data_IF_978502484552
#
_entry.id   IF_978502484552
#
_cell.length_a   1.000
_cell.length_b   1.000
_cell.length_c   1.000
_cell.angle_alpha   90.00
_cell.angle_beta   90.00
_cell.angle_gamma   90.00
#
_symmetry.space_group_name_H-M   'P 1'
#
loop_
_entity.id
_entity.type
_entity.pdbx_description
1 polymer ?
#
# COMPACT_ATOMS: atom_id res chain seq x y z
N UNK A 1 58.27 2.97 60.66
CA UNK A 1 58.51 4.11 60.90
C UNK A 1 59.85 4.45 59.56
N UNK A 2 58.70 5.07 58.58
CA UNK A 2 59.77 6.73 57.61
C UNK A 2 58.28 6.91 56.68
N UNK A 3 58.60 8.39 57.08
CA UNK A 3 59.17 9.36 56.04
C UNK A 3 57.66 9.55 55.06
N UNK A 4 56.88 10.97 55.08
CA UNK A 4 57.63 12.10 55.01
C UNK A 4 56.73 13.32 54.13
N UNK A 5 56.25 14.64 54.89
CA UNK A 5 56.02 15.79 54.03
C UNK A 5 55.25 15.89 53.05
N UNK A 6 53.52 16.07 53.33
CA UNK A 6 53.39 17.73 53.28
C UNK A 6 53.67 18.42 52.05
N UNK A 7 52.94 19.25 52.17
CA UNK A 7 51.73 20.22 52.28
C UNK A 7 51.48 21.05 50.62
N UNK A 8 50.59 21.79 50.71
CA UNK A 8 50.11 23.50 50.37
C UNK A 8 50.01 23.45 49.32
N UNK A 9 49.57 24.53 48.09
CA UNK A 9 48.48 25.85 48.65
C UNK A 9 47.51 25.90 47.57
N UNK A 10 45.84 26.00 47.57
CA UNK A 10 45.89 27.74 48.06
C UNK A 10 46.04 28.91 47.01
N UNK A 11 45.21 29.16 46.32
CA UNK A 11 44.94 30.24 46.13
C UNK A 11 43.34 31.05 45.14
N UNK A 12 42.48 31.60 45.97
CA UNK A 12 41.65 32.34 45.10
C UNK A 12 42.11 33.88 44.68
N UNK A 13 41.01 33.99 43.60
CA UNK A 13 40.32 35.62 42.87
C UNK A 13 40.30 36.07 41.80
N UNK A 14 38.68 36.01 41.66
CA UNK A 14 38.57 37.18 40.25
C UNK A 14 39.29 37.75 39.47
N UNK A 15 38.54 37.92 38.38
CA UNK A 15 37.61 39.27 37.91
C UNK A 15 36.99 39.29 36.12
N UNK A 16 36.28 39.34 36.59
CA UNK A 16 35.56 40.09 34.84
C UNK A 16 34.98 39.50 33.05
N UNK A 17 34.34 39.10 32.96
CA UNK A 17 32.92 40.21 32.37
C UNK A 17 33.06 39.79 30.98
N UNK A 18 32.38 39.67 29.68
CA UNK A 18 30.78 39.33 29.92
C UNK A 18 30.33 39.16 28.05
N UNK A 19 29.35 38.42 28.45
CA UNK A 19 28.56 39.00 26.60
C UNK A 19 27.34 37.95 27.10
N UNK A 20 26.42 38.70 27.10
CA UNK A 20 25.25 38.53 27.02
C UNK A 20 24.70 37.64 25.66
N UNK A 21 23.48 36.60 24.89
CA UNK A 21 22.26 36.94 25.07
C UNK A 21 21.52 35.60 25.09
N UNK A 22 20.70 34.85 25.34
CA UNK A 22 19.41 34.47 25.31
C UNK A 22 19.13 34.17 24.13
N UNK A 23 18.01 33.53 23.74
CA UNK A 23 16.91 32.30 24.36
C UNK A 23 16.55 31.16 23.75
N UNK A 24 16.14 30.27 23.77
CA UNK A 24 15.14 28.83 23.37
C UNK A 24 13.87 29.68 22.70
N UNK A 25 13.52 29.03 20.96
CA UNK A 25 12.49 28.61 20.74
C UNK A 25 11.82 27.26 20.32
N UNK A 26 10.62 27.80 21.69
CA UNK A 26 10.05 26.61 20.93
C UNK A 26 9.02 26.76 19.97
N UNK A 27 8.40 25.57 18.92
CA UNK A 27 7.63 25.86 17.87
C UNK A 27 5.90 25.28 18.87
N UNK A 28 5.41 25.24 18.88
CA UNK A 28 3.53 24.99 18.78
C UNK A 28 2.81 25.44 18.09
N UNK A 29 1.87 24.69 17.34
CA UNK A 29 1.18 24.64 16.13
C UNK A 29 -0.55 25.37 16.57
N UNK A 30 -0.98 26.41 15.92
CA UNK A 30 -2.30 26.23 15.43
C UNK A 30 -2.77 27.92 15.13
N UNK A 31 -3.46 27.83 14.24
CA UNK A 31 -4.40 29.01 13.44
C UNK A 31 -4.15 30.01 12.61
N UNK A 32 -5.04 30.38 11.52
CA UNK A 32 -5.75 29.65 10.20
C UNK A 32 -5.57 30.65 9.31
N UNK A 33 -6.20 30.24 8.30
CA UNK A 33 -6.91 31.12 7.11
C UNK A 33 -5.70 31.75 5.76
N UNK A 34 -5.38 30.92 4.86
CA UNK A 34 -6.42 31.75 3.28
C UNK A 34 -5.19 32.59 2.35
N UNK A 35 -4.40 32.28 2.25
CA UNK A 35 -4.18 32.48 0.68
C UNK A 35 -3.84 31.71 -0.44
N UNK A 36 -5.03 32.03 -1.35
CA UNK A 36 -4.70 31.26 -2.56
C UNK A 36 -3.92 32.19 -3.49
N UNK A 37 -3.55 31.75 -4.47
CA UNK A 37 -2.86 32.24 -5.94
C UNK A 37 -1.26 32.34 -5.87
N UNK A 38 -0.62 31.94 -6.43
CA UNK A 38 -0.49 32.06 -7.87
C UNK A 38 0.63 31.22 -8.41
N UNK A 39 0.62 29.90 -8.84
CA UNK A 39 1.22 29.14 -9.57
C UNK A 39 1.83 29.94 -10.66
N UNK A 40 2.87 30.58 -10.71
CA UNK A 40 3.56 31.47 -12.03
C UNK A 40 3.79 30.65 -13.67
N UNK A 41 2.43 30.05 -14.54
CA UNK A 41 3.14 29.88 -15.55
C UNK A 41 3.88 30.45 -16.07
N UNK A 42 5.17 29.73 -16.53
CA UNK A 42 5.84 30.76 -17.48
C UNK A 42 5.74 29.83 -18.71
N UNK A 43 4.76 30.69 -19.38
CA UNK A 43 4.90 30.44 -20.83
C UNK A 43 5.70 31.23 -21.11
N UNK A 44 6.62 31.45 -22.06
CA UNK A 44 7.13 32.33 -22.51
C UNK A 44 7.74 31.64 -24.19
N UNK A 45 6.78 31.34 -24.99
CA UNK A 45 7.04 30.88 -26.26
C UNK A 45 7.34 32.57 -26.89
N UNK A 46 8.69 33.05 -27.05
CA UNK A 46 8.69 33.70 -28.39
C UNK A 46 9.55 33.13 -29.10
N UNK A 47 8.86 32.54 -30.59
CA UNK A 47 9.86 32.03 -31.59
C UNK A 47 10.60 33.57 -32.76
N UNK A 48 11.27 33.87 -32.17
CA UNK A 48 11.93 34.84 -33.01
C UNK A 48 13.00 34.16 -34.07
N UNK A 49 12.00 33.73 -35.57
CA UNK A 49 12.69 32.99 -36.52
C UNK A 49 14.24 34.40 -36.89
N UNK A 50 15.46 33.58 -36.41
CA UNK A 50 16.58 34.33 -37.29
C UNK A 50 16.96 33.40 -37.82
N UNK A 51 16.81 33.15 -39.38
CA UNK A 51 17.78 32.51 -40.02
C UNK A 51 19.01 33.31 -40.58
N UNK A 52 20.09 33.40 -39.24
CA UNK A 52 21.68 33.42 -39.32
C UNK A 52 22.19 31.90 -38.84
N UNK A 53 22.87 31.81 -39.77
CA UNK A 53 23.54 30.72 -40.04
C UNK A 53 24.63 30.82 -38.82
N UNK A 54 24.54 29.58 -37.83
CA UNK A 54 25.14 29.28 -36.44
C UNK A 54 26.72 30.02 -36.73
N UNK A 55 27.03 30.52 -35.39
CA UNK A 55 28.43 30.97 -35.65
C UNK A 55 28.99 29.76 -34.62
N UNK A 56 30.55 29.66 -34.71
CA UNK A 56 31.04 28.53 -33.80
C UNK A 56 31.12 28.88 -32.44
N UNK A 57 30.76 30.12 -32.18
CA UNK A 57 30.50 30.15 -30.84
C UNK A 57 29.30 30.23 -30.10
N UNK A 58 28.08 30.33 -30.85
CA UNK A 58 26.34 30.14 -30.28
C UNK A 58 26.62 28.17 -29.73
N UNK A 59 27.28 27.11 -30.73
CA UNK A 59 27.57 26.24 -30.91
C UNK A 59 28.28 25.54 -29.71
N UNK A 60 29.37 26.16 -30.01
CA UNK A 60 30.16 26.11 -28.21
C UNK A 60 29.36 26.73 -27.40
N UNK A 61 28.75 27.57 -27.08
CA UNK A 61 28.19 28.10 -25.71
C UNK A 61 26.51 26.78 -25.28
N UNK A 62 26.00 26.64 -26.34
CA UNK A 62 25.23 25.35 -26.36
C UNK A 62 26.11 24.13 -25.96
N UNK A 63 26.77 23.62 -26.87
CA UNK A 63 27.71 22.38 -25.69
C UNK A 63 28.12 22.64 -24.46
N UNK A 64 28.66 23.40 -24.03
CA UNK A 64 28.51 23.99 -22.68
C UNK A 64 27.22 23.68 -21.88
N UNK A 65 26.11 24.05 -21.94
CA UNK A 65 25.09 24.32 -21.43
C UNK A 65 24.41 22.90 -21.45
N UNK A 66 24.51 22.29 -22.09
CA UNK A 66 24.22 21.12 -22.50
C UNK A 66 25.25 19.98 -21.32
N UNK A 67 26.22 20.31 -21.53
CA UNK A 67 27.30 20.00 -20.44
C UNK A 67 26.85 20.03 -19.16
N UNK A 68 26.94 21.36 -18.83
CA UNK A 68 26.15 21.67 -17.17
C UNK A 68 24.89 20.53 -16.77
N UNK A 69 23.86 20.58 -17.67
CA UNK A 69 22.71 20.23 -17.33
C UNK A 69 23.12 18.88 -17.43
N UNK A 70 23.75 17.91 -17.63
CA UNK A 70 23.94 16.76 -18.01
C UNK A 70 24.93 16.04 -16.23
N UNK A 71 25.37 17.37 -16.40
CA UNK A 71 26.41 17.48 -14.62
C UNK A 71 25.51 17.41 -13.73
N UNK A 72 24.55 18.17 -13.45
CA UNK A 72 23.54 19.13 -12.63
C UNK A 72 22.73 17.37 -12.61
N UNK A 73 22.38 16.66 -13.99
CA UNK A 73 21.27 15.87 -13.66
C UNK A 73 21.93 14.50 -13.25
N UNK A 74 23.44 14.22 -13.67
CA UNK A 74 24.22 13.09 -12.48
C UNK A 74 24.40 13.69 -11.45
N UNK A 75 24.79 14.39 -10.89
CA UNK A 75 25.01 15.14 -9.14
C UNK A 75 23.77 14.31 -8.99
N UNK A 76 22.86 14.65 -9.32
CA UNK A 76 21.17 14.81 -8.75
C UNK A 76 21.05 13.52 -8.37
N UNK A 77 21.36 12.29 -10.09
CA UNK A 77 21.19 11.38 -9.39
C UNK A 77 21.94 10.35 -8.90
N UNK A 78 23.14 10.61 -8.55
CA UNK A 78 24.06 10.32 -7.45
C UNK A 78 23.94 10.79 -6.35
N UNK A 79 23.56 11.89 -5.95
CA UNK A 79 23.19 11.95 -4.70
C UNK A 79 21.66 11.38 -4.10
N UNK A 80 20.47 11.12 -5.06
CA UNK A 80 19.65 10.58 -4.96
C UNK A 80 19.93 8.67 -4.58
N UNK A 81 20.35 8.24 -5.21
CA UNK A 81 21.54 7.21 -4.98
C UNK A 81 22.00 7.08 -3.78
N UNK A 82 22.68 7.97 -3.44
CA UNK A 82 23.55 8.03 -1.57
C UNK A 82 22.13 7.78 -0.42
N UNK A 83 21.25 8.94 -0.97
CA UNK A 83 20.34 8.88 -0.18
C UNK A 83 19.20 7.47 -0.40
N UNK A 84 18.98 7.25 -1.24
CA UNK A 84 18.17 5.93 -1.44
C UNK A 84 19.25 4.63 -0.39
N UNK A 85 20.13 4.70 -0.72
CA UNK A 85 21.24 3.51 0.12
C UNK A 85 21.23 3.93 1.31
N UNK A 86 20.96 5.27 1.97
CA UNK A 86 21.02 5.54 3.63
C UNK A 86 19.60 5.22 3.88
N UNK A 87 18.74 5.04 3.24
CA UNK A 87 17.14 4.93 3.61
C UNK A 87 17.01 3.53 3.96
N UNK A 88 17.94 2.95 2.56
CA UNK A 88 17.79 1.55 2.83
C UNK A 88 18.68 0.67 4.26
N UNK A 89 19.89 1.28 4.39
CA UNK A 89 20.76 1.19 5.68
C UNK A 89 20.06 1.22 6.87
N UNK A 90 19.17 3.10 6.83
CA UNK A 90 18.66 2.71 8.26
C UNK A 90 17.41 1.95 8.61
N UNK A 91 16.46 1.45 7.12
CA UNK A 91 15.17 0.90 7.39
C UNK A 91 15.64 -0.74 7.60
N UNK A 92 16.55 -1.22 7.09
CA UNK A 92 17.67 -2.70 7.81
C UNK A 92 17.98 -2.30 8.83
N UNK A 93 18.48 -1.63 9.44
CA UNK A 93 19.37 -1.21 10.71
C UNK A 93 17.75 -0.95 12.13
N UNK A 94 17.04 -0.25 11.99
CA UNK A 94 15.69 -0.22 12.34
C UNK A 94 15.05 -1.43 12.30
N UNK A 95 14.86 -2.51 11.21
CA UNK A 95 14.21 -3.82 11.59
C UNK A 95 15.20 -4.77 12.06
N UNK A 96 16.43 -4.82 12.12
CA UNK A 96 17.56 -5.47 13.03
C UNK A 96 17.41 -4.99 14.33
N UNK A 97 17.08 -4.08 14.82
CA UNK A 97 16.62 -3.48 15.98
C UNK A 97 15.72 -3.82 16.22
N UNK A 98 14.61 -3.86 15.47
CA UNK A 98 12.81 -4.49 16.00
C UNK A 98 13.11 -6.09 16.32
N UNK A 99 13.47 -6.72 15.49
CA UNK A 99 14.22 -7.97 15.65
C UNK A 99 14.58 -8.81 16.56
N UNK A 100 15.94 -7.57 17.24
CA UNK A 100 16.86 -8.25 18.75
C UNK A 100 15.85 -7.84 19.54
N UNK A 101 14.89 -6.73 19.65
CA UNK A 101 13.59 -6.31 20.92
C UNK A 101 13.36 -7.45 21.05
N UNK A 102 12.07 -7.40 19.98
CA UNK A 102 11.44 -9.01 19.83
C UNK A 102 11.49 -9.96 20.19
N UNK A 103 12.82 -10.47 20.29
CA UNK A 103 13.86 -11.89 20.56
C UNK A 103 14.11 -11.80 22.37
N UNK A 104 14.65 -10.39 22.27
CA UNK A 104 14.77 -9.49 23.66
C UNK A 104 13.41 -10.00 24.52
N UNK A 105 12.66 -9.49 24.50
CA UNK A 105 11.21 -9.44 24.87
C UNK A 105 10.70 -10.78 25.22
N UNK A 106 10.76 -11.97 23.81
CA UNK A 106 10.33 -13.22 23.81
C UNK A 106 10.96 -13.92 24.85
N UNK A 107 12.40 -13.77 25.31
CA UNK A 107 13.04 -14.15 26.09
C UNK A 107 13.29 -13.94 27.16
N UNK A 108 13.01 -12.67 27.23
CA UNK A 108 12.25 -12.36 28.77
C UNK A 108 11.11 -12.72 29.32
N UNK A 109 10.20 -13.10 28.83
CA UNK A 109 9.04 -13.38 28.75
C UNK A 109 8.61 -15.02 29.07
N UNK A 110 9.59 -15.98 28.48
CA UNK A 110 10.00 -17.02 28.59
C UNK A 110 10.57 -17.49 29.99
N UNK A 111 11.59 -16.62 30.25
CA UNK A 111 12.15 -17.02 31.24
C UNK A 111 11.35 -16.20 32.51
N UNK A 112 10.71 -15.06 32.52
CA UNK A 112 9.74 -14.80 33.51
C UNK A 112 8.33 -15.86 33.70
N UNK A 113 8.09 -16.58 32.98
CA UNK A 113 7.34 -17.56 32.88
C UNK A 113 7.52 -18.74 33.30
N UNK A 114 8.86 -19.30 33.27
CA UNK A 114 9.73 -20.87 34.05
C UNK A 114 10.01 -19.92 35.12
N UNK A 115 10.37 -18.85 35.84
CA UNK A 115 10.34 -18.37 37.05
C UNK A 115 9.08 -18.56 37.50
N UNK A 116 8.37 -17.71 37.63
CA UNK A 116 6.75 -17.57 37.72
C UNK A 116 6.18 -19.31 37.98
N UNK A 117 6.12 -20.24 37.16
CA UNK A 117 5.61 -21.22 37.15
C UNK A 117 6.55 -22.41 38.22
N UNK A 118 7.77 -22.07 38.30
CA UNK A 118 8.26 -22.94 39.89
C UNK A 118 8.13 -22.44 41.15
N UNK A 119 7.91 -21.02 40.70
CA UNK A 119 6.83 -20.15 42.11
C UNK A 119 5.93 -20.96 42.49
N UNK A 120 5.35 -20.87 41.67
CA UNK A 120 3.75 -21.40 41.56
C UNK A 120 4.03 -22.88 42.09
N UNK A 121 4.39 -23.70 41.50
CA UNK A 121 4.83 -24.98 42.02
C UNK A 121 5.45 -25.58 43.44
N UNK A 122 6.48 -24.45 43.82
CA UNK A 122 7.16 -24.63 45.01
C UNK A 122 6.07 -24.04 45.80
N UNK A 123 5.31 -23.45 45.89
CA UNK A 123 3.77 -22.51 46.79
C UNK A 123 3.05 -23.86 47.12
N UNK A 124 2.40 -24.28 45.68
CA UNK A 124 1.61 -25.32 45.94
C UNK A 124 2.00 -26.61 46.53
N UNK A 125 3.39 -27.01 46.58
CA UNK A 125 3.93 -28.37 47.53
C UNK A 125 4.49 -27.67 48.69
N UNK A 126 4.57 -26.39 49.27
CA UNK A 126 4.25 -26.06 50.32
C UNK A 126 2.95 -26.07 51.08
N UNK A 127 1.71 -25.55 50.45
CA UNK A 127 0.79 -25.31 50.92
C UNK A 127 -0.46 -27.01 51.11
N UNK A 128 0.09 -27.82 49.63
CA UNK A 128 0.25 -28.81 50.44
C UNK A 128 0.62 -29.69 51.67
N UNK A 129 1.49 -29.24 52.20
CA UNK A 129 2.34 -29.40 53.27
C UNK A 129 1.14 -29.37 54.32
N UNK A 130 1.32 -27.83 54.02
CA UNK A 130 0.65 -27.12 55.44
C UNK A 130 -0.86 -27.61 55.53
N UNK A 131 -1.61 -28.46 54.44
CA UNK A 131 -2.85 -28.88 54.72
C UNK A 131 -2.50 -29.98 55.82
N UNK A 132 -1.32 -30.92 55.22
CA UNK A 132 -1.90 -32.69 55.33
C UNK A 132 -1.28 -32.04 56.97
N UNK A 133 -0.45 -31.57 57.44
CA UNK A 133 0.03 -31.19 58.61
C UNK A 133 -1.42 -30.46 59.65
N UNK A 134 -1.97 -29.73 58.78
CA UNK A 134 -3.41 -29.02 59.54
C UNK A 134 -4.19 -30.97 59.57
N UNK A 135 -4.12 -31.20 58.63
CA UNK A 135 -4.88 -32.56 59.10
C UNK A 135 -4.86 -33.36 60.05
N UNK A 136 -3.19 -33.63 60.32
CA UNK A 136 -2.73 -34.57 61.11
C UNK A 136 -2.81 -34.15 62.51
N UNK A 137 -2.74 -32.46 62.79
CA UNK A 137 -2.98 -31.97 63.90
C UNK A 137 -4.48 -31.61 64.78
N UNK A 138 -5.55 -31.71 63.73
CA UNK A 138 -6.93 -31.51 63.99
C UNK A 138 -6.99 -30.36 63.86
N UNK A 139 -6.74 -29.61 63.28
CA UNK A 139 -6.66 -27.76 63.09
C UNK A 139 -7.45 -27.36 62.33
N UNK A 140 -8.92 -27.37 62.47
CA UNK A 140 -9.67 -26.91 61.67
C UNK A 140 -9.54 -25.57 60.88
N UNK A 141 -9.12 -24.14 61.29
CA UNK A 141 -8.87 -22.88 61.54
C UNK A 141 -7.43 -23.33 59.83
N UNK A 142 -6.05 -23.79 60.29
CA UNK A 142 -5.44 -24.28 59.39
C UNK A 142 -5.54 -24.86 58.22
N UNK A 143 -6.63 -25.66 58.71
CA UNK A 143 -7.16 -26.53 57.25
C UNK A 143 -7.66 -26.11 56.31
N UNK A 144 -8.57 -25.15 57.03
CA UNK A 144 -9.24 -23.98 55.81
C UNK A 144 -8.63 -23.12 55.34
N UNK A 145 -7.27 -22.58 56.12
CA UNK A 145 -6.38 -21.48 55.61
C UNK A 145 -5.80 -22.29 54.02
N UNK A 146 -5.52 -23.90 54.29
CA UNK A 146 -4.75 -24.22 53.58
C UNK A 146 -5.10 -24.79 52.24
N UNK A 147 -6.51 -25.20 52.57
CA UNK A 147 -7.17 -25.37 51.83
C UNK A 147 -7.66 -24.28 50.38
N UNK A 148 -7.90 -22.56 51.20
CA UNK A 148 -8.23 -21.88 50.56
C UNK A 148 -6.80 -21.50 49.48
N UNK A 149 -5.35 -21.40 50.29
CA UNK A 149 -4.11 -21.58 49.61
C UNK A 149 -3.92 -22.22 48.18
N UNK A 150 -4.87 -23.14 48.63
CA UNK A 150 -4.53 -24.33 47.42
C UNK A 150 -5.43 -23.70 46.56
N UNK A 151 -6.48 -23.45 46.45
CA UNK A 151 -7.48 -23.34 45.49
C UNK A 151 -6.83 -21.87 44.44
N UNK A 152 -6.50 -21.67 45.56
CA UNK A 152 -6.03 -20.00 44.88
C UNK A 152 -4.49 -20.23 44.06
N UNK A 153 -3.64 -21.44 44.25
CA UNK A 153 -2.59 -21.65 43.41
C UNK A 153 -3.28 -22.62 42.44
N UNK A 154 -4.36 -23.29 43.06
CA UNK A 154 -4.73 -23.92 41.49
C UNK A 154 -5.02 -23.22 40.27
N UNK A 155 -6.02 -22.27 40.56
CA UNK A 155 -6.30 -21.52 39.83
C UNK A 155 -4.92 -20.24 38.89
N UNK A 156 -4.41 -20.07 39.89
CA UNK A 156 -2.87 -19.53 38.86
C UNK A 156 -2.19 -20.20 38.56
N UNK A 157 -1.97 -21.64 38.41
CA UNK A 157 -1.43 -22.03 38.01
C UNK A 157 -2.08 -22.99 36.79
N UNK A 158 -3.54 -23.08 36.76
CA UNK A 158 -4.14 -23.23 35.06
C UNK A 158 -4.53 -21.96 34.42
N UNK A 159 -4.44 -20.62 35.06
CA UNK A 159 -4.11 -19.46 34.67
C UNK A 159 -2.77 -19.53 33.71
N UNK A 160 -1.91 -19.61 34.32
CA UNK A 160 -0.14 -19.60 33.09
C UNK A 160 -0.27 -20.84 32.43
N UNK A 161 -0.73 -22.05 32.85
CA UNK A 161 -0.93 -22.78 31.12
C UNK A 161 -1.41 -22.34 30.12
N UNK A 162 -2.17 -21.55 30.50
CA UNK A 162 -3.29 -20.93 29.06
C UNK A 162 -2.46 -19.96 28.59
N UNK A 163 -1.76 -19.18 29.73
CA UNK A 163 -1.41 -17.78 28.79
C UNK A 163 -0.06 -18.16 28.03
N UNK A 164 0.88 -18.61 28.56
CA UNK A 164 1.67 -19.35 28.07
C UNK A 164 2.31 -19.38 26.91
N UNK A 165 1.10 -20.58 26.27
CA UNK A 165 0.72 -21.00 24.81
C UNK A 165 0.07 -19.32 24.05
N UNK A 166 -0.37 -18.75 24.73
CA UNK A 166 -0.94 -17.69 23.54
C UNK A 166 -0.01 -16.05 23.30
N UNK A 167 1.42 -15.99 24.19
CA UNK A 167 2.35 -15.08 24.07
C UNK A 167 3.33 -15.73 22.48
N UNK A 168 3.47 -16.79 22.47
CA UNK A 168 3.99 -17.41 21.35
C UNK A 168 3.21 -17.21 20.01
N UNK A 169 2.46 -17.05 20.05
CA UNK A 169 1.60 -16.65 18.62
C UNK A 169 1.01 -15.12 18.30
N UNK A 170 0.85 -14.58 18.88
CA UNK A 170 1.04 -13.23 18.96
C UNK A 170 2.39 -12.73 17.83
N UNK A 171 2.36 -13.57 16.52
CA UNK A 171 3.27 -12.90 15.10
C UNK A 171 2.31 -11.88 15.17
N UNK A 172 3.72 -10.18 14.94
CA UNK A 172 3.06 -8.48 14.77
C UNK A 172 2.50 -8.94 13.49
N UNK A 173 1.00 -8.85 13.76
CA UNK A 173 0.08 -8.58 12.69
C UNK A 173 0.70 -7.64 12.58
N UNK A 174 1.33 -7.45 10.85
CA UNK A 174 2.06 -6.56 10.36
C UNK A 174 0.61 -5.47 9.97
N UNK A 175 0.48 -4.58 10.52
CA UNK A 175 -0.39 -3.43 10.33
C UNK A 175 -0.04 -3.11 8.80
N UNK A 176 -0.79 -3.98 8.01
CA UNK A 176 -0.97 -3.36 6.53
C UNK A 176 -1.48 -2.05 6.59
N UNK A 177 -0.55 -1.22 6.28
CA UNK A 177 -1.02 0.37 6.08
C UNK A 177 -2.86 0.53 5.57
N UNK A 178 -3.07 0.98 6.77
CA UNK A 178 -4.56 1.16 6.62
C UNK A 178 -4.48 1.56 4.99
N UNK A 179 -5.48 1.07 3.94
CA UNK A 179 -5.57 1.89 2.82
C UNK A 179 -5.96 3.21 2.93
N UNK A 180 -5.49 4.54 2.25
CA UNK A 180 -6.01 5.76 2.99
C UNK A 180 -7.40 5.44 2.61
N UNK A 181 -7.96 6.16 3.49
CA UNK A 181 -9.62 6.55 3.86
C UNK A 181 -10.11 6.81 2.08
N UNK A 182 -10.53 6.11 1.63
CA UNK A 182 -10.91 6.24 0.32
C UNK A 182 -12.33 7.49 0.26
N UNK A 183 -11.87 8.70 -0.48
CA UNK A 183 -12.38 9.54 -0.41
C UNK A 183 -13.88 9.22 -0.06
N UNK A 184 -14.17 9.93 0.43
CA UNK A 184 -16.01 10.37 0.58
C UNK A 184 -16.65 10.30 -1.11
N UNK A 185 -17.05 8.64 -1.05
CA UNK A 185 -18.03 8.39 -2.43
C UNK A 185 -19.18 9.83 -2.66
N UNK A 186 -18.23 10.34 -3.93
CA UNK A 186 -19.09 10.89 -5.07
C UNK A 186 -20.76 10.79 -4.65
N UNK A 187 -21.04 11.74 -4.63
CA UNK A 187 -22.59 11.93 -4.71
C UNK A 187 -23.21 11.32 -5.57
N UNK A 188 -22.93 11.84 -6.59
CA UNK A 188 -23.33 11.40 -8.07
C UNK A 188 -22.63 9.66 -8.51
N UNK A 189 -21.75 9.58 -7.99
CA UNK A 189 -21.07 8.23 -8.62
C UNK A 189 -22.12 6.81 -7.24
N UNK A 190 -22.46 7.68 -5.84
CA UNK A 190 -23.54 6.76 -5.44
C UNK A 190 -24.97 6.40 -6.19
N UNK A 191 -25.38 7.98 -6.52
CA UNK A 191 -26.96 7.91 -7.13
C UNK A 191 -26.72 7.10 -8.47
N UNK A 192 -25.68 7.16 -9.23
CA UNK A 192 -25.24 5.80 -10.56
C UNK A 192 -25.60 5.07 -9.76
N UNK A 193 -24.59 4.16 -9.06
CA UNK A 193 -24.54 2.70 -8.28
C UNK A 193 -26.41 2.85 -7.92
N UNK A 194 -26.75 3.27 -7.15
CA UNK A 194 -28.10 2.76 -7.07
C UNK A 194 -28.74 2.88 -7.71
N UNK A 195 -28.65 3.90 -8.99
CA UNK A 195 -29.89 3.02 -10.36
C UNK A 195 -29.62 1.82 -11.04
N UNK A 196 -28.16 1.63 -10.38
CA UNK A 196 -27.18 0.04 -11.37
C UNK A 196 -27.62 -0.81 -10.32
N UNK A 197 -28.33 -1.82 -9.73
CA UNK A 197 -28.58 -2.53 -9.04
C UNK A 197 -27.84 -3.78 -9.06
N UNK A 198 -27.14 -4.26 -10.31
CA UNK A 198 -26.34 -4.86 -11.03
C UNK A 198 -25.18 -4.37 -9.98
N UNK A 199 -24.64 -3.19 -9.77
CA UNK A 199 -23.12 -2.76 -9.26
C UNK A 199 -22.89 -3.14 -8.30
N UNK A 200 -22.04 -4.12 -7.74
CA UNK A 200 -21.94 -4.53 -6.45
C UNK A 200 -22.23 -5.90 -6.58
N UNK A 201 -23.60 -6.76 -7.04
CA UNK A 201 -23.98 -7.38 -6.91
C UNK A 201 -23.93 -8.92 -7.97
N UNK A 202 -23.64 -8.24 -9.09
CA UNK A 202 -23.01 -8.58 -10.65
C UNK A 202 -21.29 -8.44 -9.83
N UNK A 203 -20.82 -9.50 -9.76
CA UNK A 203 -19.81 -9.42 -10.08
C UNK A 203 -18.67 -8.98 -11.06
N UNK A 204 -19.04 -9.78 -11.98
CA UNK A 204 -18.33 -9.50 -13.63
C UNK A 204 -18.75 -8.33 -14.29
N UNK A 205 -20.23 -7.95 -13.97
CA UNK A 205 -20.20 -6.65 -14.24
C UNK A 205 -19.90 -5.96 -14.28
N UNK A 206 -19.59 -5.74 -12.44
CA UNK A 206 -19.01 -4.82 -11.61
C UNK A 206 -17.33 -4.39 -12.27
N UNK A 207 -16.52 -5.46 -12.05
CA UNK A 207 -15.61 -5.33 -12.68
C UNK A 207 -15.38 -5.10 -14.10
N UNK A 208 -16.08 -5.15 -15.00
CA UNK A 208 -16.08 -4.70 -16.12
C UNK A 208 -16.53 -2.67 -16.11
N UNK A 209 -16.97 -2.42 -15.38
CA UNK A 209 -17.44 -0.98 -15.11
C UNK A 209 -16.57 -0.23 -14.21
N UNK A 210 -15.34 -1.47 -13.62
CA UNK A 210 -14.22 -0.74 -13.36
C UNK A 210 -13.38 -0.58 -14.46
N UNK A 211 -12.64 -1.50 -15.58
CA UNK A 211 -12.50 -1.51 -16.73
C UNK A 211 -12.84 -0.30 -17.74
N UNK A 212 -14.04 -0.07 -17.67
CA UNK A 212 -14.07 1.02 -18.69
C UNK A 212 -14.30 1.76 -17.91
N UNK A 213 -14.37 2.14 -16.59
CA UNK A 213 -14.14 3.31 -15.99
C UNK A 213 -12.32 3.90 -16.45
N UNK A 214 -11.51 3.03 -16.19
CA UNK A 214 -10.26 3.25 -16.35
C UNK A 214 -10.15 3.44 -17.50
N UNK A 215 -10.26 2.83 -18.10
CA UNK A 215 -10.31 3.33 -20.20
C UNK A 215 -10.75 5.06 -20.32
N UNK A 216 -11.92 5.42 -19.16
CA UNK A 216 -12.37 7.01 -19.98
C UNK A 216 -11.67 7.46 -19.14
N UNK A 217 -11.17 7.20 -18.35
CA UNK A 217 -9.99 7.89 -17.10
C UNK A 217 -8.62 8.25 -18.34
N UNK A 218 -8.11 7.41 -18.61
CA UNK A 218 -7.16 7.77 -19.47
C UNK A 218 -7.42 8.18 -20.81
N UNK A 219 -9.03 8.05 -21.40
CA UNK A 219 -9.36 9.27 -22.68
C UNK A 219 -9.28 10.49 -21.98
N UNK A 220 -9.55 10.80 -21.23
CA UNK A 220 -9.32 12.26 -20.52
C UNK A 220 -11.00 12.41 -19.99
N UNK A 221 -11.38 11.80 -19.96
CA UNK A 221 -13.14 12.16 -19.29
C UNK A 221 -13.37 12.15 -18.01
N UNK A 222 -13.76 13.52 -17.45
CA UNK A 222 -14.47 13.84 -16.03
C UNK A 222 -14.96 12.98 -15.81
N UNK A 223 -14.44 12.60 -14.53
CA UNK A 223 -15.25 11.68 -13.73
C UNK A 223 -17.05 12.11 -13.35
N UNK A 224 -16.92 13.58 -13.00
CA UNK A 224 -18.04 13.97 -12.23
C UNK A 224 -19.11 14.44 -13.63
N UNK A 225 -18.86 14.00 -14.42
CA UNK A 225 -19.34 14.52 -15.89
C UNK A 225 -21.01 13.64 -15.81
N UNK A 226 -21.85 14.05 -16.27
CA UNK A 226 -23.25 13.09 -16.42
C UNK A 226 -22.61 11.95 -17.83
N UNK A 227 -21.93 13.33 -19.15
CA UNK A 227 -21.66 12.20 -20.07
C UNK A 227 -20.79 11.14 -19.69
N UNK A 228 -19.81 10.89 -18.66
CA UNK A 228 -18.69 9.57 -18.19
C UNK A 228 -19.87 9.12 -17.57
N UNK A 229 -21.01 9.15 -17.37
CA UNK A 229 -21.72 8.11 -16.36
C UNK A 229 -23.13 7.20 -17.53
N UNK A 230 -22.91 7.86 -18.88
CA UNK A 230 -24.00 7.55 -19.99
C UNK A 230 -22.81 6.57 -20.65
N UNK A 231 -21.80 7.22 -20.91
CA UNK A 231 -20.62 6.09 -21.68
C UNK A 231 -20.22 4.70 -21.17
N UNK A 232 -20.42 4.89 -19.70
CA UNK A 232 -20.40 3.82 -19.01
C UNK A 232 -21.50 2.78 -18.82
N UNK A 233 -22.57 3.32 -19.20
CA UNK A 233 -23.89 2.68 -19.10
C UNK A 233 -24.08 2.06 -20.57
N UNK A 234 -23.93 2.68 -21.87
CA UNK A 234 -23.62 3.01 -23.05
C UNK A 234 -22.66 0.98 -23.33
N UNK A 235 -21.88 1.45 -22.63
CA UNK A 235 -20.64 0.18 -22.63
C UNK A 235 -21.03 -0.77 -22.05
N UNK A 236 -21.41 -1.40 -20.94
CA UNK A 236 -22.06 -2.15 -20.21
C UNK A 236 -22.89 -2.75 -20.99
N UNK A 237 -23.95 -2.16 -21.42
CA UNK A 237 -24.95 -2.68 -22.31
C UNK A 237 -24.10 -3.32 -23.48
N UNK A 238 -23.28 -2.65 -24.01
CA UNK A 238 -22.56 -3.22 -25.54
C UNK A 238 -22.23 -4.84 -24.87
N UNK A 239 -21.43 -4.64 -23.73
CA UNK A 239 -20.94 -5.81 -23.28
C UNK A 239 -21.71 -6.91 -22.59
N UNK A 240 -22.49 -6.77 -22.06
CA UNK A 240 -23.78 -7.37 -21.39
C UNK A 240 -25.28 -7.17 -22.13
N UNK A 241 -25.61 -7.53 -22.95
CA UNK A 241 -27.08 -7.19 -24.03
C UNK A 241 -27.96 -7.87 -23.01
N UNK A 242 -27.14 -9.59 -23.07
CA UNK A 242 -28.45 -10.42 -22.47
C UNK A 242 -28.53 -9.89 -20.67
N UNK A 243 -28.31 -8.99 -20.63
CA UNK A 243 -28.59 -8.48 -19.35
C UNK A 243 -29.49 -7.82 -18.99
N UNK A 244 -29.31 -6.71 -20.08
CA UNK A 244 -30.85 -5.66 -20.45
C UNK A 244 -31.64 -6.11 -21.34
N UNK A 245 -31.96 -7.09 -21.96
CA UNK A 245 -32.99 -7.58 -22.75
C UNK A 245 -34.11 -8.54 -21.95
N UNK A 246 -33.94 -8.37 -20.64
CA UNK A 246 -35.39 -8.57 -19.68
C UNK A 246 -36.28 -7.54 -19.55
N UNK A 247 -37.14 -7.27 -20.63
CA UNK A 247 -38.26 -6.62 -20.78
C UNK A 247 -39.36 -7.21 -21.26
N UNK A 248 -39.60 -8.38 -21.32
CA UNK A 248 -41.08 -8.93 -21.28
C UNK A 248 -40.84 -10.85 -21.45
N UNK A 249 -40.25 -11.30 -20.54
CA UNK A 249 -40.99 -12.17 -19.92
C UNK A 249 -40.84 -12.69 -18.23
N UNK A 250 -42.34 -12.98 -17.88
CA UNK A 250 -42.53 -13.74 -16.71
C UNK A 250 -41.23 -15.25 -16.39
N UNK A 251 -41.21 -15.69 -15.51
CA UNK A 251 -40.03 -16.90 -15.68
C UNK A 251 -41.25 -17.69 -15.22
N UNK A 252 -40.88 -19.05 -16.24
CA UNK A 252 -41.35 -20.63 -15.84
C UNK A 252 -39.99 -21.29 -15.98
N UNK A 253 -39.77 -21.60 -14.47
CA UNK A 253 -39.66 -22.60 -14.15
C UNK A 253 -39.90 -24.07 -15.02
N UNK A 254 -38.46 -24.96 -15.58
CA UNK A 254 -39.73 -26.32 -15.70
C UNK A 254 -38.79 -26.61 -17.43
N UNK A 255 -37.73 -27.86 -16.96
CA UNK A 255 -37.48 -28.78 -18.03
C UNK A 255 -36.96 -28.40 -19.57
N UNK A 256 -35.56 -28.45 -19.55
CA UNK A 256 -34.89 -28.65 -21.27
C UNK A 256 -34.88 -30.15 -21.36
N UNK A 257 -36.37 -30.29 -22.29
CA UNK A 257 -36.26 -31.23 -23.06
C UNK A 257 -35.23 -31.11 -24.68
N UNK A 258 -34.75 -32.14 -24.83
CA UNK A 258 -33.92 -31.69 -26.14
C UNK A 258 -34.89 -32.02 -27.07
N UNK A 259 -35.19 -31.28 -27.75
CA UNK A 259 -35.60 -31.59 -29.42
C UNK A 259 -35.07 -31.65 -30.51
N UNK A 260 -34.81 -32.95 -30.72
CA UNK A 260 -34.00 -33.49 -31.85
C UNK A 260 -34.65 -32.80 -33.11
N UNK A 261 -34.04 -32.09 -34.17
CA UNK A 261 -34.42 -31.38 -35.55
C UNK A 261 -34.10 -32.00 -36.51
N UNK A 262 -34.43 -32.66 -37.24
CA UNK A 262 -33.54 -33.20 -38.54
C UNK A 262 -33.46 -32.44 -39.73
N UNK A 263 -32.88 -31.87 -40.52
CA UNK A 263 -32.73 -31.17 -41.76
C UNK A 263 -33.50 -31.36 -42.71
N UNK A 264 -33.72 -29.63 -43.26
CA UNK A 264 -33.88 -30.05 -44.45
C UNK A 264 -34.34 -28.68 -44.56
N UNK A 265 -33.52 -27.74 -45.97
CA UNK A 265 -33.82 -26.81 -46.64
C UNK A 265 -33.60 -25.42 -46.38
N UNK A 266 -32.09 -25.27 -46.98
CA UNK A 266 -31.91 -23.64 -46.87
C UNK A 266 -32.65 -22.67 -47.35
N UNK A 267 -32.24 -21.43 -46.75
CA UNK A 267 -32.16 -20.05 -46.98
C UNK A 267 -31.06 -19.12 -46.81
N UNK A 268 -30.67 -18.62 -46.99
CA UNK A 268 -29.68 -17.61 -47.63
C UNK A 268 -29.41 -16.85 -46.42
N UNK A 269 -28.54 -16.81 -45.68
CA UNK A 269 -28.38 -15.73 -45.03
C UNK A 269 -27.08 -14.83 -45.07
N UNK A 270 -27.41 -13.76 -45.13
CA UNK A 270 -26.13 -12.79 -45.63
C UNK A 270 -25.20 -12.34 -44.82
N UNK A 271 -23.66 -12.73 -45.35
CA UNK A 271 -22.38 -12.83 -44.40
C UNK A 271 -21.98 -11.21 -44.60
N UNK A 272 -22.11 -10.86 -43.66
CA UNK A 272 -21.42 -9.83 -43.19
C UNK A 272 -20.23 -9.87 -42.78
N UNK A 273 -19.08 -9.93 -43.74
CA UNK A 273 -18.26 -10.34 -44.07
C UNK A 273 -17.11 -9.25 -43.17
N UNK A 274 -16.50 -10.24 -42.33
CA UNK A 274 -15.64 -10.05 -41.32
C UNK A 274 -14.06 -10.23 -42.57
N UNK A 275 -13.55 -8.71 -42.87
CA UNK A 275 -12.52 -8.85 -43.19
C UNK A 275 -11.11 -9.12 -42.41
N UNK A 276 -10.17 -10.43 -42.77
CA UNK A 276 -9.24 -10.34 -42.02
C UNK A 276 -7.91 -10.50 -43.02
N UNK A 277 -7.45 -9.98 -42.94
CA UNK A 277 -5.96 -9.44 -43.98
C UNK A 277 -4.67 -10.65 -42.76
N UNK A 278 -3.78 -10.99 -43.53
CA UNK A 278 -2.63 -11.96 -43.36
C UNK A 278 -1.76 -11.04 -43.45
N UNK A 279 -0.89 -10.63 -42.30
CA UNK A 279 0.50 -10.33 -42.65
C UNK A 279 1.58 -11.20 -42.96
N UNK A 280 2.38 -10.87 -43.61
CA UNK A 280 3.62 -11.61 -44.29
C UNK A 280 4.87 -11.47 -43.03
N UNK A 281 5.49 -12.52 -42.90
CA UNK A 281 6.39 -11.92 -41.57
C UNK A 281 7.28 -11.05 -41.62
N UNK A 282 7.60 -10.62 -42.80
CA UNK A 282 8.66 -9.32 -43.48
C UNK A 282 8.21 -8.23 -43.30
N UNK A 283 6.45 -8.05 -43.32
CA UNK A 283 5.61 -6.93 -43.01
C UNK A 283 5.58 -6.67 -41.56
N UNK A 284 5.77 -8.33 -40.84
CA UNK A 284 5.64 -8.04 -39.25
C UNK A 284 6.43 -7.20 -38.55
N UNK A 285 7.80 -8.05 -39.29
CA UNK A 285 9.27 -7.68 -38.80
C UNK A 285 9.52 -6.04 -38.87
N UNK A 286 8.85 -5.36 -40.48
CA UNK A 286 8.69 -3.44 -40.57
C UNK A 286 7.91 -3.31 -39.72
N UNK A 287 7.07 -3.34 -39.83
CA UNK A 287 5.97 -2.96 -38.17
C UNK A 287 6.88 -2.55 -37.02
N UNK A 288 7.36 -3.40 -37.05
CA UNK A 288 7.82 -3.75 -35.12
C UNK A 288 9.69 -2.80 -35.34
N UNK A 289 10.15 -2.81 -36.23
CA UNK A 289 11.25 -1.91 -36.57
C UNK A 289 10.78 -0.19 -36.87
N UNK A 290 9.71 -0.14 -37.08
CA UNK A 290 9.06 1.30 -37.25
C UNK A 290 7.98 1.46 -36.01
N UNK A 291 8.05 0.63 -34.91
CA UNK A 291 7.56 0.97 -33.81
C UNK A 291 6.27 1.02 -33.80
N UNK A 292 5.37 0.94 -35.16
CA UNK A 292 4.07 0.84 -34.92
C UNK A 292 2.70 0.14 -34.98
N UNK A 293 2.00 -0.59 -34.02
CA UNK A 293 0.96 -1.19 -34.11
C UNK A 293 0.23 -2.40 -35.43
N UNK A 294 1.22 -3.45 -35.46
CA UNK A 294 0.28 -4.78 -35.89
C UNK A 294 -0.85 -4.26 -36.92
N UNK A 295 -1.88 -3.34 -36.21
CA UNK A 295 -3.37 -3.59 -36.44
C UNK A 295 -3.14 -2.39 -37.71
N UNK A 296 -2.59 -1.14 -37.15
CA UNK A 296 -2.37 0.16 -38.03
C UNK A 296 -1.53 0.19 -38.87
N UNK A 297 -0.25 -0.87 -39.43
CA UNK A 297 0.11 -1.28 -40.37
C UNK A 297 -0.52 -2.31 -41.33
N UNK A 298 -1.53 -3.16 -40.53
CA UNK A 298 -2.79 -3.84 -41.66
C UNK A 298 -3.78 -3.22 -42.10
N UNK A 299 -3.96 -2.00 -41.59
CA UNK A 299 -4.91 -1.24 -42.16
C UNK A 299 -4.47 -0.39 -43.44
N UNK A 300 -2.87 0.63 -43.00
CA UNK A 300 -2.08 1.01 -44.19
C UNK A 300 -2.08 0.11 -45.43
N UNK A 301 -1.51 -0.99 -45.68
CA UNK A 301 -1.47 -2.64 -46.29
C UNK A 301 -2.65 -2.92 -47.20
N UNK A 302 -4.21 -2.39 -46.60
CA UNK A 302 -5.31 -3.31 -47.38
C UNK A 302 -5.79 -1.85 -47.89
N UNK A 303 -4.88 -0.36 -47.67
CA UNK A 303 -5.39 0.60 -48.01
C UNK A 303 -4.38 1.26 -49.37
N UNK A 304 -2.82 1.05 -49.32
CA UNK A 304 -2.63 0.96 -50.73
C UNK A 304 -3.07 -0.47 -51.51
N UNK A 305 -3.01 -1.59 -51.04
CA UNK A 305 -3.85 -2.90 -51.69
C UNK A 305 -4.89 -2.47 -52.92
N UNK A 306 -5.82 -1.47 -51.82
CA UNK A 306 -7.26 -1.29 -52.16
C UNK A 306 -7.41 -0.18 -53.93
N UNK A 307 -6.09 0.66 -53.35
CA UNK A 307 -5.55 1.48 -54.47
C UNK A 307 -4.55 1.64 -55.12
N UNK A 308 -4.19 0.01 -55.44
CA UNK A 308 -3.42 -0.37 -56.57
C UNK A 308 -3.90 -1.00 -57.20
#
# INVERSE_FOLDING_TARGET
MEKKAMPEQNINTEEMVELETDESVEVDLNSSEDNSEQLAEVNEGESSEITEEPSEEELESYSASVRKRIDKLTAKRREAERREQAALDYAKSVKAQNDHLSKSAEQITQKYSEEYAGRVDTNLESAKKRYVQAYENGDPDELVAATTELSRLSVENAALKNEIPALGTQQPALQQPTPATTPAPDPKSQAWAQRNTWFGVDEPMTYTAFSIHKNLVEQGFDTNSDAYYQEIDRRIRSEFPHKFEQTNAQPTNGTRAPVQRVASANRAAKSTGRETIKLTPSEVAIARKLGVPLEEYARQVKELQANA
#
